data_IF_523320957304
#
_entry.id   IF_523320957304
#
_cell.length_a   1.000
_cell.length_b   1.000
_cell.length_c   1.000
_cell.angle_alpha   90.00
_cell.angle_beta   90.00
_cell.angle_gamma   90.00
#
_symmetry.space_group_name_H-M   'P 1'
#
loop_
_entity.id
_entity.type
_entity.pdbx_description
1 polymer ?
#
# COMPACT_ATOMS: atom_id res chain seq x y z
N UNK A 1 5.77 -22.35 10.90
CA UNK A 1 4.99 -22.61 9.70
C UNK A 1 5.04 -21.16 9.19
N UNK A 2 4.97 -20.56 8.31
CA UNK A 2 4.78 -19.46 7.50
C UNK A 2 3.49 -18.33 7.90
N UNK A 3 2.49 -19.16 8.48
CA UNK A 3 2.07 -18.57 8.90
C UNK A 3 2.15 -17.38 10.01
N UNK A 4 2.73 -17.97 11.03
CA UNK A 4 3.15 -17.47 11.71
C UNK A 4 3.74 -16.26 11.83
N UNK A 5 4.85 -16.19 10.75
CA UNK A 5 5.66 -14.78 10.38
C UNK A 5 4.15 -13.63 9.58
N UNK A 6 3.45 -13.91 8.90
CA UNK A 6 2.73 -13.35 8.47
C UNK A 6 1.63 -12.51 9.52
N UNK A 7 1.53 -13.80 10.67
CA UNK A 7 0.51 -12.92 12.01
C UNK A 7 1.76 -11.49 12.88
N UNK A 8 2.55 -12.14 13.13
CA UNK A 8 3.92 -11.23 13.33
C UNK A 8 3.60 -9.89 13.32
N UNK A 9 3.50 -9.87 11.42
CA UNK A 9 3.48 -8.74 10.83
C UNK A 9 1.98 -8.12 10.70
N UNK A 10 0.59 -8.70 11.20
CA UNK A 10 -0.84 -9.10 11.01
C UNK A 10 -0.74 -8.30 9.60
N UNK A 11 -0.14 -9.27 8.70
CA UNK A 11 -0.69 -9.81 7.27
C UNK A 11 -1.65 -10.98 7.25
N UNK A 12 -2.47 -10.65 6.28
CA UNK A 12 -3.43 -11.99 6.07
C UNK A 12 -2.81 -12.31 4.58
N UNK A 13 -2.66 -13.15 3.71
CA UNK A 13 -2.85 -13.73 3.25
C UNK A 13 -3.83 -14.19 2.70
N UNK A 14 -4.32 -14.07 0.93
CA UNK A 14 -5.90 -14.34 0.74
C UNK A 14 -5.00 -15.15 -0.71
N UNK A 15 -5.18 -16.01 -0.61
CA UNK A 15 -5.21 -17.50 -1.49
C UNK A 15 -6.78 -17.47 -2.87
N UNK A 16 -5.93 -17.14 -4.26
CA UNK A 16 -6.59 -17.37 -5.12
C UNK A 16 -6.95 -19.02 -5.56
N UNK A 17 -8.20 -19.23 -6.16
CA UNK A 17 -8.30 -20.34 -7.03
C UNK A 17 -7.22 -21.32 -7.78
N UNK A 18 -6.50 -22.53 -7.50
CA UNK A 18 -5.49 -22.86 -7.78
C UNK A 18 -6.15 -22.98 -9.65
N UNK A 19 -5.55 -22.79 -10.20
CA UNK A 19 -5.49 -23.04 -12.05
C UNK A 19 -4.37 -23.93 -12.54
N UNK A 20 -4.59 -24.76 -13.46
CA UNK A 20 -3.90 -25.35 -14.17
C UNK A 20 -3.63 -24.72 -15.64
N UNK A 21 -2.19 -24.70 -15.57
CA UNK A 21 -1.59 -23.89 -16.86
C UNK A 21 -0.22 -25.35 -17.08
N UNK A 22 -0.65 -25.93 -18.37
CA UNK A 22 0.31 -26.43 -18.95
C UNK A 22 0.08 -27.91 -18.14
N UNK A 23 -0.64 -28.15 -17.59
CA UNK A 23 -0.13 -29.15 -16.82
C UNK A 23 -0.14 -29.25 -15.44
N UNK A 24 0.29 -27.51 -15.22
CA UNK A 24 0.94 -27.81 -14.10
C UNK A 24 0.14 -26.69 -13.03
N UNK A 25 -0.19 -26.89 -11.89
CA UNK A 25 -0.86 -26.09 -10.61
C UNK A 25 0.01 -25.03 -10.32
N UNK A 26 -0.94 -23.62 -10.79
CA UNK A 26 -0.13 -22.61 -10.35
C UNK A 26 -1.16 -21.97 -9.18
N UNK A 27 -0.82 -21.82 -8.02
CA UNK A 27 -0.85 -20.93 -7.05
C UNK A 27 -0.82 -19.43 -7.26
N UNK A 28 -2.07 -19.19 -6.75
CA UNK A 28 -2.04 -17.38 -7.21
C UNK A 28 -2.33 -16.76 -5.22
N UNK A 29 -2.13 -15.43 -5.35
CA UNK A 29 -2.47 -14.91 -4.07
C UNK A 29 -1.77 -13.67 -3.84
N UNK A 30 -2.14 -12.97 -3.03
CA UNK A 30 -2.30 -11.66 -2.85
C UNK A 30 -2.36 -11.30 -1.06
N UNK A 31 -2.06 -10.44 -0.69
CA UNK A 31 -1.58 -9.60 0.73
C UNK A 31 -3.71 -8.63 1.03
N UNK A 32 -3.82 -9.07 1.98
CA UNK A 32 -4.76 -8.55 1.81
C UNK A 32 -4.92 -6.68 2.06
N UNK A 33 -4.02 -6.31 3.08
CA UNK A 33 -4.13 -5.62 3.65
C UNK A 33 -2.86 -4.36 2.58
N UNK A 34 -2.04 -5.52 1.62
CA UNK A 34 -1.50 -4.40 0.32
C UNK A 34 -2.06 -5.41 -1.24
N UNK A 35 -3.09 -5.31 -1.43
CA UNK A 35 -3.26 -5.94 -2.47
C UNK A 35 -2.95 -5.71 -4.25
N UNK A 36 -2.17 -4.92 -3.80
CA UNK A 36 -1.08 -4.75 -5.00
C UNK A 36 0.30 -5.46 -4.66
N UNK A 37 0.45 -6.19 -3.51
CA UNK A 37 1.60 -7.36 -3.17
C UNK A 37 0.95 -9.10 -3.79
N UNK A 38 0.81 -9.27 -5.44
CA UNK A 38 0.48 -10.16 -5.79
C UNK A 38 1.60 -11.30 -6.00
N UNK A 39 1.70 -12.65 -5.75
CA UNK A 39 2.68 -13.01 -6.37
C UNK A 39 2.04 -14.41 -7.07
N UNK A 40 2.51 -15.46 -7.57
CA UNK A 40 2.27 -16.64 -8.20
C UNK A 40 2.91 -17.88 -8.82
N UNK A 41 3.28 -18.77 -7.70
CA UNK A 41 4.32 -19.82 -7.97
C UNK A 41 3.30 -21.25 -8.65
N UNK A 42 4.51 -22.17 -8.71
CA UNK A 42 4.28 -23.76 -8.82
C UNK A 42 3.55 -24.32 -7.67
N UNK A 43 3.91 -24.18 -6.24
CA UNK A 43 3.85 -24.41 -5.20
C UNK A 43 3.23 -23.56 -4.03
N UNK A 44 2.58 -23.39 -2.97
CA UNK A 44 2.03 -23.17 -1.94
C UNK A 44 3.34 -22.34 -0.88
N UNK A 45 3.88 -23.14 -0.58
CA UNK A 45 5.41 -22.85 0.16
C UNK A 45 5.98 -21.89 -0.60
N UNK A 46 6.07 -21.80 -2.20
CA UNK A 46 7.07 -21.09 -2.63
C UNK A 46 5.90 -19.39 -2.69
N UNK A 47 4.92 -19.87 -2.79
CA UNK A 47 3.81 -18.39 -2.94
C UNK A 47 4.19 -17.41 -1.56
N UNK A 48 4.19 -18.58 -0.35
CA UNK A 48 4.23 -17.67 0.66
C UNK A 48 5.59 -17.11 0.65
N UNK A 49 6.83 -17.83 0.66
CA UNK A 49 8.08 -17.15 0.20
C UNK A 49 8.19 -15.77 -0.11
N UNK A 50 7.57 -15.72 -1.69
CA UNK A 50 7.58 -14.62 -2.88
C UNK A 50 6.89 -13.58 -1.94
N UNK A 51 5.68 -13.40 -1.45
CA UNK A 51 4.98 -12.98 -0.59
C UNK A 51 5.46 -12.37 0.57
N UNK A 52 6.33 -13.04 0.85
CA UNK A 52 7.09 -12.31 2.01
C UNK A 52 8.17 -11.97 1.89
N UNK A 53 8.61 -12.24 0.49
CA UNK A 53 9.75 -11.23 0.22
C UNK A 53 9.37 -10.53 -0.31
N UNK A 54 8.67 -9.86 -0.89
CA UNK A 54 7.75 -8.78 -1.68
C UNK A 54 7.18 -8.14 -0.40
N UNK A 55 6.68 -8.51 0.35
CA UNK A 55 6.77 -7.50 1.46
C UNK A 55 8.09 -6.88 2.39
N UNK A 56 8.94 -7.70 2.73
CA UNK A 56 9.81 -7.19 3.04
C UNK A 56 10.66 -5.86 2.07
N UNK A 57 10.98 -6.54 0.74
CA UNK A 57 11.22 -5.26 -0.31
C UNK A 57 10.24 -3.84 0.45
N UNK A 58 9.00 -4.28 0.33
CA UNK A 58 7.92 -3.12 0.14
C UNK A 58 8.48 -1.97 1.36
N UNK A 59 8.46 -2.65 2.92
CA UNK A 59 9.07 -2.41 3.86
C UNK A 59 10.39 -1.37 3.89
N UNK A 60 11.17 -2.27 3.73
CA UNK A 60 12.72 -1.16 3.27
C UNK A 60 12.30 -0.03 2.22
N UNK A 61 11.40 -0.20 1.13
CA UNK A 61 11.46 0.66 0.62
C UNK A 61 10.62 2.10 0.94
N UNK A 62 9.48 1.58 1.55
CA UNK A 62 8.58 2.32 2.51
C UNK A 62 9.62 3.07 3.61
N UNK A 63 10.34 2.15 4.32
CA UNK A 63 11.19 2.56 5.31
C UNK A 63 11.95 4.54 4.85
N UNK A 64 12.78 3.78 3.52
CA UNK A 64 13.42 4.64 2.94
C UNK A 64 12.53 5.83 2.97
N UNK A 65 11.67 5.97 1.80
CA UNK A 65 10.32 6.80 1.56
C UNK A 65 10.32 7.71 3.24
N UNK A 66 9.99 7.36 4.16
CA UNK A 66 9.50 7.97 5.15
C UNK A 66 10.72 8.39 5.89
N UNK A 67 11.45 7.74 5.94
CA UNK A 67 13.13 8.71 6.14
C UNK A 67 13.47 9.95 5.09
N UNK A 68 12.75 9.74 3.71
CA UNK A 68 13.04 10.68 2.76
C UNK A 68 11.82 12.44 3.07
N UNK A 69 10.44 11.50 3.02
CA UNK A 69 9.40 12.49 3.69
C UNK A 69 9.58 12.66 5.20
N UNK A 70 9.73 12.65 6.29
CA UNK A 70 10.57 13.25 6.94
C UNK A 70 11.49 14.44 6.76
N UNK A 71 12.35 14.47 5.79
CA UNK A 71 13.18 15.06 5.57
C UNK A 71 12.52 16.09 4.59
N UNK A 72 12.01 15.99 3.64
CA UNK A 72 11.29 16.90 3.07
C UNK A 72 10.31 17.69 3.75
N UNK A 73 9.23 17.23 4.64
CA UNK A 73 8.26 17.64 5.30
C UNK A 73 9.12 18.60 6.46
N UNK A 74 10.67 18.48 6.87
CA UNK A 74 11.26 19.34 8.02
C UNK A 74 12.00 20.33 6.96
N UNK A 75 12.17 20.37 5.50
CA UNK A 75 12.26 21.17 5.18
C UNK A 75 11.48 22.38 4.13
N UNK A 76 10.12 21.91 4.26
CA UNK A 76 8.94 22.68 4.55
C UNK A 76 8.70 23.01 5.55
N UNK A 77 8.56 24.34 6.16
CA UNK A 77 8.28 24.81 7.43
C UNK A 77 6.58 25.25 7.29
N UNK A 78 5.79 25.21 8.06
CA UNK A 78 4.33 24.91 8.11
C UNK A 78 4.60 26.45 7.32
N UNK A 79 4.65 27.73 7.57
CA UNK A 79 4.84 28.73 6.60
C UNK A 79 4.86 29.11 5.49
N UNK A 80 5.44 27.62 4.76
CA UNK A 80 5.75 27.66 3.48
C UNK A 80 4.44 26.71 2.52
N UNK A 81 4.02 26.13 3.30
CA UNK A 81 2.53 25.26 3.56
C UNK A 81 1.60 26.44 3.44
N UNK A 82 1.16 27.09 3.66
CA UNK A 82 0.58 28.46 4.08
C UNK A 82 0.51 29.34 2.89
N UNK A 83 1.30 29.52 1.91
CA UNK A 83 2.16 30.54 1.22
C UNK A 83 1.46 30.45 -0.28
N UNK A 84 1.05 28.69 -0.62
CA UNK A 84 0.13 28.30 -1.34
C UNK A 84 -1.64 28.79 -1.04
N UNK A 85 -1.67 29.47 -0.01
CA UNK A 85 -2.95 29.18 0.60
C UNK A 85 -3.45 30.91 0.25
N UNK A 86 -2.83 31.67 -0.54
CA UNK A 86 -3.09 32.64 -1.52
C UNK A 86 -4.79 33.26 -1.17
N UNK A 87 -5.14 33.86 -0.34
CA UNK A 87 -6.62 33.59 -0.29
C UNK A 87 -7.25 34.13 -0.83
N UNK A 88 -7.65 34.01 -2.02
CA UNK A 88 -8.68 33.67 -2.79
C UNK A 88 -10.08 33.12 -1.95
N UNK A 89 -10.91 34.64 -1.11
CA UNK A 89 -12.19 34.19 -0.94
C UNK A 89 -12.70 33.95 -1.98
N UNK A 90 -13.37 32.56 -1.58
CA UNK A 90 -14.39 32.14 -1.89
C UNK A 90 -15.77 32.84 -2.71
N UNK A 91 -15.58 33.40 -3.72
CA UNK A 91 -16.93 34.39 -4.32
C UNK A 91 -18.47 33.43 -4.81
N UNK A 92 -18.72 33.15 -4.16
CA UNK A 92 -20.33 32.84 -4.96
C UNK A 92 -20.71 31.47 -4.32
N UNK A 93 -21.39 31.90 -2.94
CA UNK A 93 -22.80 31.61 -2.36
C UNK A 93 -23.49 32.46 -1.76
N UNK A 94 -24.74 33.23 -2.57
CA UNK A 94 -25.44 33.77 -2.43
C UNK A 94 -26.91 33.08 -2.10
N UNK A 95 -27.07 32.80 -0.49
CA UNK A 95 -28.52 32.35 -0.27
C UNK A 95 -29.67 33.08 -0.89
N UNK A 96 -30.44 32.68 -1.23
CA UNK A 96 -31.70 33.45 -2.16
C UNK A 96 -32.41 34.18 -0.30
N UNK A 97 -32.42 35.29 -0.39
CA UNK A 97 -33.32 35.60 0.49
C UNK A 97 -34.72 35.21 0.17
N UNK A 98 -34.84 34.61 1.02
CA UNK A 98 -36.84 34.18 0.77
C UNK A 98 -37.72 35.32 1.29
N UNK A 99 -38.38 35.99 0.45
CA UNK A 99 -39.40 37.01 0.40
C UNK A 99 -40.61 36.28 -0.02
#
# INVERSE_FOLDING_TARGET
MYEEVFEEFQLTVVELPIEFVDDLPVYRGHLKELTFLSAEASSRKKLYQQLLQAYLLYREENQAVVEEEEITSSLLSTEQLLKYYDGETFDGFQLPSNE
#
